data_IF_400059075473
#
_entry.id   IF_400059075473
#
_cell.length_a   1.000
_cell.length_b   1.000
_cell.length_c   1.000
_cell.angle_alpha   90.00
_cell.angle_beta   90.00
_cell.angle_gamma   90.00
#
_symmetry.space_group_name_H-M   'P 1'
#
loop_
_entity.id
_entity.type
_entity.pdbx_description
1 polymer ?
#
# COMPACT_ATOMS: atom_id res chain seq x y z
N UNK A 1 2.36 8.09 -5.72
CA UNK A 1 1.25 6.94 -5.54
C UNK A 1 0.26 7.47 -6.19
N UNK A 2 -0.47 6.34 -6.97
CA UNK A 2 -1.78 6.70 -7.21
C UNK A 2 -3.01 5.29 -6.12
N UNK A 3 -3.97 5.63 -6.40
CA UNK A 3 -5.55 4.85 -6.18
C UNK A 3 -5.73 3.86 -6.96
N UNK A 4 -5.88 2.97 -6.46
CA UNK A 4 -6.59 1.73 -7.58
C UNK A 4 -8.05 1.28 -7.43
N UNK A 5 -9.05 2.43 -7.48
CA UNK A 5 -10.24 2.22 -7.42
C UNK A 5 -11.69 1.62 -7.92
N UNK A 6 -12.49 1.27 -7.31
CA UNK A 6 -13.33 0.70 -8.17
C UNK A 6 -13.78 1.36 -8.65
N UNK A 7 -14.34 1.47 -10.50
CA UNK A 7 -14.75 0.36 -11.04
C UNK A 7 -13.85 -0.81 -11.74
N UNK A 8 -12.45 0.00 -12.03
CA UNK A 8 -11.26 -0.12 -12.64
C UNK A 8 -10.47 -1.20 -11.87
N UNK A 9 -10.55 -1.74 -10.87
CA UNK A 9 -10.42 -2.82 -9.78
C UNK A 9 -11.52 -3.74 -8.88
N UNK A 10 -11.64 -4.95 -9.31
CA UNK A 10 -12.94 -5.56 -8.44
C UNK A 10 -13.00 -5.03 -6.84
N UNK A 11 -13.80 -4.87 -6.21
CA UNK A 11 -13.81 -4.58 -4.99
C UNK A 11 -12.74 -5.27 -3.87
N UNK A 12 -12.80 -5.96 -4.27
CA UNK A 12 -11.38 -6.82 -3.19
C UNK A 12 -10.15 -6.77 -3.32
N UNK A 13 -9.83 -5.70 -4.45
CA UNK A 13 -8.97 -5.66 -4.92
C UNK A 13 -8.27 -3.95 -5.14
N UNK A 14 -9.30 -2.88 -4.49
CA UNK A 14 -8.96 -1.89 -3.97
C UNK A 14 -8.04 -1.81 -3.24
N UNK A 15 -7.23 -0.75 -3.71
CA UNK A 15 -6.03 -0.35 -2.80
C UNK A 15 -4.94 0.77 -3.41
N UNK A 16 -3.84 0.67 -3.11
CA UNK A 16 -2.68 1.80 -3.38
C UNK A 16 -1.52 1.26 -4.51
N UNK A 17 -1.59 1.84 -5.03
CA UNK A 17 -0.24 1.74 -6.07
C UNK A 17 0.88 2.52 -5.64
N UNK A 18 2.29 2.09 -5.62
CA UNK A 18 3.14 3.16 -4.65
C UNK A 18 4.59 2.64 -5.80
N UNK A 19 5.15 3.22 -6.24
CA UNK A 19 6.23 2.85 -7.56
C UNK A 19 7.40 2.69 -6.47
N UNK A 20 8.33 2.35 -6.30
CA UNK A 20 9.77 2.33 -6.27
C UNK A 20 10.15 2.54 -7.00
N UNK A 21 11.44 3.25 -7.10
CA UNK A 21 12.96 3.37 -7.89
C UNK A 21 14.29 3.36 -7.50
N UNK A 22 15.49 3.09 -7.68
CA UNK A 22 16.45 3.40 -7.32
C UNK A 22 17.23 4.40 -6.59
N UNK A 23 15.94 5.43 -7.10
CA UNK A 23 16.33 6.71 -5.99
C UNK A 23 15.70 6.67 -4.25
N UNK A 24 14.89 5.47 -4.51
CA UNK A 24 14.46 5.27 -2.90
C UNK A 24 15.25 4.53 -1.88
N UNK A 25 16.03 4.95 -1.12
CA UNK A 25 16.95 4.85 0.03
C UNK A 25 16.47 3.32 0.78
N UNK A 26 17.03 2.42 1.36
CA UNK A 26 16.59 1.59 2.15
C UNK A 26 15.99 1.98 3.19
N UNK A 27 16.56 3.23 3.79
CA UNK A 27 15.49 4.05 4.46
C UNK A 27 13.88 4.63 4.28
N UNK A 28 14.18 4.82 3.07
CA UNK A 28 12.83 5.45 2.84
C UNK A 28 11.73 4.14 2.55
N UNK A 29 12.55 2.99 2.34
CA UNK A 29 11.37 1.54 1.94
C UNK A 29 11.21 1.37 3.49
N UNK A 30 12.12 1.53 4.44
CA UNK A 30 12.03 1.46 6.01
C UNK A 30 10.97 2.00 6.67
N UNK A 31 10.98 3.59 5.92
CA UNK A 31 9.87 4.59 6.93
C UNK A 31 8.70 3.87 6.27
N UNK A 32 8.73 3.90 4.78
CA UNK A 32 6.83 3.24 3.94
C UNK A 32 6.68 2.00 4.33
N UNK A 33 7.09 1.12 4.49
CA UNK A 33 6.91 -0.23 5.48
C UNK A 33 6.43 -0.08 7.10
N UNK A 34 7.10 0.96 7.31
CA UNK A 34 7.01 0.72 9.13
C UNK A 34 5.15 1.57 9.18
N UNK A 35 5.19 2.39 8.47
CA UNK A 35 4.16 3.57 8.31
C UNK A 35 2.80 2.36 7.84
N UNK A 36 3.09 1.42 6.57
CA UNK A 36 1.92 0.64 6.28
C UNK A 36 1.70 -0.72 7.07
N UNK A 37 2.59 -0.85 7.72
CA UNK A 37 2.60 -1.93 8.95
C UNK A 37 1.72 -1.40 10.21
N UNK A 38 1.85 0.29 10.61
CA UNK A 38 0.91 0.49 11.56
C UNK A 38 -0.43 1.06 11.27
N UNK A 39 -0.19 1.59 9.56
CA UNK A 39 -1.88 1.75 9.04
C UNK A 39 -2.36 0.12 9.19
N UNK A 40 -1.74 -1.35 8.87
CA UNK A 40 -2.40 -2.25 8.74
C UNK A 40 -2.99 -2.71 10.10
N UNK A 41 -2.36 -2.36 11.20
CA UNK A 41 -2.63 -2.81 12.82
C UNK A 41 -3.99 -1.72 13.37
N UNK A 42 -4.24 -0.50 12.70
CA UNK A 42 -5.33 -0.08 13.00
C UNK A 42 -6.52 0.23 12.38
N UNK A 43 -6.43 -0.49 11.09
CA UNK A 43 -7.52 -0.47 10.35
C UNK A 43 -7.31 -1.88 9.64
N UNK A 44 -8.21 -3.03 9.92
CA UNK A 44 -8.31 -4.14 9.21
C UNK A 44 -8.26 -4.17 8.04
N UNK A 45 -7.22 -4.51 7.71
CA UNK A 45 -6.90 -4.75 5.95
C UNK A 45 -7.78 -5.91 5.39
N UNK A 46 -8.67 -5.67 4.73
CA UNK A 46 -9.20 -6.73 3.98
C UNK A 46 -8.15 -7.96 3.25
N UNK A 47 -8.03 -9.24 3.89
CA UNK A 47 -7.23 -9.89 3.43
C UNK A 47 -7.84 -10.33 2.19
N UNK A 48 -6.93 -10.69 1.42
CA UNK A 48 -7.68 -11.12 -0.11
C UNK A 48 -8.09 -12.26 -0.04
N UNK A 49 -9.29 -12.91 0.04
CA UNK A 49 -9.99 -14.51 -0.15
C UNK A 49 -9.24 -15.01 -1.70
#
# INVERSE_FOLDING_TARGET
MTLAAYPLVPRDRVGFRIQLTALNSDDDIDRLTGTLTRLAGRFPLRLKG
#
